data_IF_665883967027
#
_entry.id   IF_665883967027
#
_cell.length_a   1.000
_cell.length_b   1.000
_cell.length_c   1.000
_cell.angle_alpha   90.00
_cell.angle_beta   90.00
_cell.angle_gamma   90.00
#
_symmetry.space_group_name_H-M   'P 1'
#
loop_
_entity.id
_entity.type
_entity.pdbx_description
1 polymer ?
#
# COMPACT_ATOMS: atom_id res chain seq x y z
N UNK A 1 -19.36 49.54 20.31
CA UNK A 1 -19.86 48.58 20.46
C UNK A 1 -19.89 46.78 20.28
N UNK A 2 -20.74 46.94 18.97
CA UNK A 2 -20.48 46.02 18.24
C UNK A 2 -19.32 44.77 18.06
N UNK A 3 -18.27 45.50 18.46
CA UNK A 3 -17.08 44.73 17.53
C UNK A 3 -16.53 43.86 19.29
N UNK A 4 -16.81 44.25 20.02
CA UNK A 4 -16.17 44.04 21.36
C UNK A 4 -17.09 42.87 22.03
N UNK A 5 -18.74 42.98 21.17
CA UNK A 5 -19.33 41.61 21.81
C UNK A 5 -18.92 40.45 21.09
N UNK A 6 -18.55 40.81 19.24
CA UNK A 6 -18.44 39.91 18.65
C UNK A 6 -16.78 38.71 19.05
N UNK A 7 -16.29 39.68 19.27
CA UNK A 7 -14.52 39.83 19.50
C UNK A 7 -14.70 38.59 21.19
N UNK A 8 -15.76 39.01 21.70
CA UNK A 8 -15.88 38.45 22.69
C UNK A 8 -16.54 36.50 22.20
N UNK A 9 -17.74 36.88 21.74
CA UNK A 9 -18.06 35.58 21.03
C UNK A 9 -17.12 34.30 20.36
N UNK A 10 -16.25 35.06 19.54
CA UNK A 10 -15.03 34.64 18.97
C UNK A 10 -14.13 33.94 20.21
N UNK A 11 -14.30 34.57 21.11
CA UNK A 11 -12.70 34.47 22.25
C UNK A 11 -13.58 33.06 22.97
N UNK A 12 -14.92 32.94 23.49
CA UNK A 12 -15.58 32.10 23.98
C UNK A 12 -15.52 30.78 23.18
N UNK A 13 -15.91 30.87 21.62
CA UNK A 13 -15.86 30.17 20.91
C UNK A 13 -14.78 29.09 20.26
N UNK A 14 -13.12 29.95 20.49
CA UNK A 14 -12.10 28.72 20.87
C UNK A 14 -11.82 28.64 22.36
N UNK A 15 -12.11 29.06 23.24
CA UNK A 15 -12.75 28.38 24.52
C UNK A 15 -12.99 27.24 24.63
N UNK A 16 -14.76 27.19 23.91
CA UNK A 16 -15.10 26.02 23.95
C UNK A 16 -14.51 24.49 22.76
N UNK A 17 -13.98 25.83 21.99
CA UNK A 17 -13.48 24.39 20.99
C UNK A 17 -12.27 23.66 21.84
N UNK A 18 -11.29 24.61 22.28
CA UNK A 18 -10.22 23.99 23.56
C UNK A 18 -10.98 23.34 24.86
N UNK A 19 -11.77 23.36 25.09
CA UNK A 19 -12.48 22.76 26.33
C UNK A 19 -13.04 21.46 25.94
N UNK A 20 -13.61 21.27 24.67
CA UNK A 20 -13.79 20.11 24.06
C UNK A 20 -12.66 19.43 23.69
N UNK A 21 -11.34 19.58 23.02
CA UNK A 21 -10.66 19.28 22.77
C UNK A 21 -9.36 18.74 24.38
N UNK A 22 -9.87 19.39 25.51
CA UNK A 22 -9.69 19.13 26.69
C UNK A 22 -10.56 17.63 27.64
N UNK A 23 -11.54 17.86 26.41
CA UNK A 23 -12.55 17.04 26.89
C UNK A 23 -12.49 15.63 25.86
N UNK A 24 -11.45 15.78 24.75
CA UNK A 24 -11.88 14.68 23.81
C UNK A 24 -11.49 13.74 24.34
N UNK A 25 -12.39 12.69 23.31
CA UNK A 25 -13.34 11.32 24.01
C UNK A 25 -11.63 10.61 24.08
N UNK A 26 -11.51 9.69 25.02
CA UNK A 26 -10.10 8.68 24.84
C UNK A 26 -10.08 8.05 23.88
N UNK A 27 -10.36 7.73 22.86
CA UNK A 27 -10.45 6.99 21.84
C UNK A 27 -9.45 8.25 20.56
N UNK A 28 -9.89 9.24 20.46
CA UNK A 28 -9.24 10.77 20.31
C UNK A 28 -7.97 10.61 20.13
N UNK A 29 -7.20 10.84 21.61
CA UNK A 29 -6.05 10.77 22.39
C UNK A 29 -5.63 9.67 22.38
N UNK A 30 -5.86 8.25 22.12
CA UNK A 30 -5.31 6.76 21.90
C UNK A 30 -5.13 7.42 20.31
N UNK A 31 -5.93 7.47 19.67
CA UNK A 31 -5.24 7.86 18.11
C UNK A 31 -3.73 9.03 17.74
N UNK A 32 -4.16 9.98 18.40
CA UNK A 32 -3.29 11.27 18.66
C UNK A 32 -1.80 11.00 18.99
N UNK A 33 -1.85 9.47 19.68
CA UNK A 33 -0.62 9.39 20.61
C UNK A 33 0.43 8.59 19.78
N UNK A 34 -1.01 7.66 18.96
CA UNK A 34 -0.47 6.41 17.93
C UNK A 34 0.24 7.44 16.91
N UNK A 35 -0.18 8.53 16.34
CA UNK A 35 0.04 9.22 15.52
C UNK A 35 1.41 9.81 15.39
N UNK A 36 1.45 10.65 16.46
CA UNK A 36 2.98 10.93 17.17
C UNK A 36 3.56 9.73 17.14
N UNK A 37 3.60 8.95 17.74
CA UNK A 37 4.43 7.68 17.73
C UNK A 37 4.77 7.31 16.19
N UNK A 38 3.83 6.85 14.92
CA UNK A 38 4.46 6.81 13.99
C UNK A 38 4.94 7.96 13.01
N UNK A 39 4.78 9.24 13.55
CA UNK A 39 5.94 10.09 13.09
C UNK A 39 6.95 9.98 13.60
N UNK A 40 7.20 10.11 14.76
CA UNK A 40 8.57 9.79 15.36
C UNK A 40 9.48 8.58 15.15
N UNK A 41 8.38 7.29 14.53
CA UNK A 41 9.62 6.34 14.32
C UNK A 41 9.69 6.20 12.93
N UNK A 42 9.03 7.43 11.63
CA UNK A 42 9.56 7.41 10.64
C UNK A 42 10.84 8.37 10.60
N UNK A 43 11.14 9.42 11.17
CA UNK A 43 11.81 10.36 11.42
C UNK A 43 12.76 9.19 12.02
N UNK A 44 12.96 8.38 13.27
CA UNK A 44 14.00 7.50 13.37
C UNK A 44 14.70 6.79 12.26
N UNK A 45 13.98 6.24 11.23
CA UNK A 45 13.88 5.71 10.24
C UNK A 45 14.75 6.17 9.02
N UNK A 46 14.63 7.26 8.96
CA UNK A 46 14.99 8.57 8.02
C UNK A 46 16.28 8.38 8.62
N UNK A 47 16.68 9.10 9.87
CA UNK A 47 17.81 9.10 10.65
C UNK A 47 18.78 7.96 10.29
N UNK A 48 18.40 6.76 10.54
CA UNK A 48 19.13 5.21 10.31
C UNK A 48 19.52 5.24 9.16
N UNK A 49 18.56 5.63 8.13
CA UNK A 49 18.74 5.41 6.51
C UNK A 49 19.91 6.55 6.33
N UNK A 50 20.00 7.89 6.64
CA UNK A 50 21.06 8.42 6.68
C UNK A 50 22.39 8.18 7.14
N UNK A 51 22.04 7.28 8.35
CA UNK A 51 23.42 6.84 8.93
C UNK A 51 24.38 5.78 8.15
N UNK A 52 23.14 4.48 7.29
CA UNK A 52 23.45 3.22 6.89
C UNK A 52 24.49 4.35 5.47
N UNK A 53 23.77 5.39 5.20
CA UNK A 53 24.01 5.96 3.63
C UNK A 53 25.51 6.80 3.64
N UNK A 54 25.69 6.60 5.21
CA UNK A 54 27.08 7.60 5.23
C UNK A 54 28.61 6.18 5.00
N UNK A 55 27.69 5.17 6.14
CA UNK A 55 28.46 4.44 5.99
C UNK A 55 28.79 3.00 4.52
N UNK A 56 27.99 3.53 3.49
CA UNK A 56 27.50 2.82 2.35
C UNK A 56 28.65 3.89 1.75
N UNK A 57 29.01 4.84 1.45
CA UNK A 57 29.70 6.19 0.51
C UNK A 57 30.95 5.32 1.42
N UNK A 58 31.19 5.62 2.43
CA UNK A 58 32.56 5.31 3.13
C UNK A 58 33.44 3.76 2.93
N UNK A 59 32.15 2.79 2.76
CA UNK A 59 32.67 1.69 1.79
C UNK A 59 32.87 1.82 0.00
N UNK A 60 32.30 2.60 -0.12
CA UNK A 60 32.82 2.99 -1.68
C UNK A 60 34.21 3.62 -2.01
N UNK A 61 34.35 4.78 -1.13
CA UNK A 61 35.41 5.65 -1.28
C UNK A 61 36.84 4.46 -0.65
N UNK A 62 36.38 3.41 0.29
CA UNK A 62 37.65 2.67 0.64
C UNK A 62 38.07 1.72 -0.76
N UNK A 63 36.89 1.20 -1.20
CA UNK A 63 37.15 0.77 -2.43
C UNK A 63 37.42 1.26 -3.41
N UNK A 64 37.19 2.65 -3.90
CA UNK A 64 38.07 4.09 -4.91
C UNK A 64 39.33 3.49 -4.43
N UNK A 65 39.97 3.92 -3.60
CA UNK A 65 41.13 4.01 -2.86
C UNK A 65 42.17 2.89 -2.84
N UNK A 66 41.35 1.95 -2.95
CA UNK A 66 42.18 0.44 -2.81
C UNK A 66 42.36 0.48 -4.16
N UNK A 67 41.58 0.42 -5.44
CA UNK A 67 41.59 0.31 -6.70
C UNK A 67 43.07 1.54 -7.05
N UNK A 68 42.96 2.63 -6.59
CA UNK A 68 43.98 3.63 -6.47
C UNK A 68 45.25 3.08 -6.25
N UNK A 69 45.23 2.44 -5.12
CA UNK A 69 46.40 2.07 -4.42
C UNK A 69 47.13 0.92 -5.49
N UNK A 70 46.52 0.09 -5.54
CA UNK A 70 46.82 -1.12 -6.90
C UNK A 70 47.16 -0.56 -8.04
N UNK A 71 46.59 0.56 -8.34
CA UNK A 71 46.99 1.14 -9.89
C UNK A 71 48.96 1.37 -9.70
N UNK A 72 48.72 2.28 -8.47
CA UNK A 72 49.75 2.90 -7.83
C UNK A 72 51.13 1.91 -8.03
N UNK A 73 50.94 0.87 -7.19
CA UNK A 73 51.42 -0.29 -7.39
C UNK A 73 52.01 -0.98 -8.33
N UNK A 74 51.21 -1.18 -9.46
CA UNK A 74 51.84 -1.73 -10.77
C UNK A 74 52.74 -0.85 -11.44
N UNK A 75 52.44 0.77 -11.43
CA UNK A 75 52.73 1.06 -12.14
C UNK A 75 54.42 1.53 -11.28
N UNK A 76 54.59 1.70 -10.02
CA UNK A 76 55.77 1.64 -9.27
C UNK A 76 56.41 0.49 -9.88
N UNK A 77 55.97 -0.89 -9.99
CA UNK A 77 56.44 -2.12 -10.09
C UNK A 77 57.05 -2.27 -11.77
N UNK A 78 56.11 -1.32 -12.44
CA UNK A 78 56.73 -1.68 -14.19
C UNK A 78 57.77 -0.70 -14.49
N UNK A 79 57.66 0.66 -13.12
CA UNK A 79 59.12 1.72 -13.88
C UNK A 79 60.52 0.90 -13.04
N UNK A 80 60.21 0.28 -11.74
CA UNK A 80 61.39 -0.34 -11.32
C UNK A 80 61.45 -1.53 -12.69
N UNK A 81 60.93 -2.11 -13.35
CA UNK A 81 61.41 -3.38 -14.23
C UNK A 81 61.85 -2.49 -15.47
N UNK A 82 61.85 -1.33 -16.09
CA UNK A 82 62.33 -0.19 -16.60
C UNK A 82 63.60 0.05 -16.49
N UNK A 83 64.26 0.31 -14.61
CA UNK A 83 65.17 0.40 -14.49
C UNK A 83 66.37 -0.19 -14.46
N UNK A 84 65.85 -1.76 -14.13
CA UNK A 84 66.39 -2.54 -14.43
C UNK A 84 66.88 -3.21 -15.71
N UNK A 85 65.71 -3.01 -16.58
CA UNK A 85 66.35 -3.26 -18.27
C UNK A 85 67.15 -2.05 -18.44
N UNK A 86 67.27 -0.71 -18.31
CA UNK A 86 68.02 0.15 -18.91
C UNK A 86 69.77 0.30 -18.18
N UNK A 87 69.31 -0.57 -16.73
CA UNK A 87 70.42 -1.01 -15.94
C UNK A 87 71.16 -1.90 -17.00
N UNK A 88 70.35 -3.28 -17.09
CA UNK A 88 71.06 -4.07 -18.04
C UNK A 88 72.03 -3.58 -19.31
N UNK A 89 71.08 -2.96 -20.07
CA UNK A 89 71.60 -2.45 -21.07
C UNK A 89 72.74 -0.80 -21.20
N UNK A 90 73.08 -0.90 -19.94
CA UNK A 90 74.18 0.04 -19.86
C UNK A 90 73.63 1.98 -20.13
N UNK A 91 72.09 1.97 -20.03
CA UNK A 91 71.70 3.50 -20.32
C UNK A 91 71.76 3.82 -19.34
N UNK A 92 72.33 4.82 -18.92
CA UNK A 92 72.71 5.68 -17.79
C UNK A 92 71.30 6.76 -17.48
N UNK A 93 71.45 7.43 -19.10
CA UNK A 93 70.38 8.20 -19.25
C UNK A 93 68.86 7.99 -18.43
N UNK A 94 68.62 6.68 -19.88
CA UNK A 94 67.31 6.07 -19.44
C UNK A 94 67.22 5.54 -18.17
N UNK A 95 68.31 5.28 -17.70
CA UNK A 95 68.18 4.41 -15.78
C UNK A 95 67.76 5.95 -14.98
N UNK A 96 68.53 6.72 -15.16
CA UNK A 96 68.29 8.40 -14.25
C UNK A 96 66.66 8.78 -14.56
N UNK A 97 66.35 8.74 -15.53
CA UNK A 97 64.68 9.04 -15.85
C UNK A 97 63.99 8.33 -15.18
N UNK A 98 64.03 6.85 -15.55
CA UNK A 98 63.31 5.84 -15.09
C UNK A 98 62.96 5.54 -13.21
N UNK A 99 64.60 5.44 -12.60
CA UNK A 99 64.50 6.20 -11.26
C UNK A 99 64.00 6.97 -10.97
N UNK A 100 63.67 8.39 -11.50
CA UNK A 100 62.92 9.73 -10.97
C UNK A 100 61.54 8.96 -11.20
N UNK A 101 60.92 8.12 -12.02
CA UNK A 101 59.58 8.36 -11.80
C UNK A 101 59.09 7.22 -11.36
N UNK A 102 60.11 6.07 -10.78
CA UNK A 102 59.64 5.14 -9.66
C UNK A 102 60.00 6.22 -8.24
N UNK A 103 60.78 6.57 -7.86
CA UNK A 103 60.48 7.63 -6.47
C UNK A 103 59.25 8.34 -6.82
N UNK A 104 58.44 8.79 -7.78
CA UNK A 104 57.42 9.44 -7.58
C UNK A 104 56.03 8.44 -7.84
N UNK A 105 56.11 7.56 -8.64
CA UNK A 105 55.33 6.34 -8.32
C UNK A 105 54.99 5.98 -6.46
N UNK A 106 56.52 5.52 -6.13
CA UNK A 106 56.63 4.81 -4.69
C UNK A 106 55.92 6.18 -3.98
N UNK A 107 55.88 7.47 -3.77
CA UNK A 107 55.82 8.55 -3.02
C UNK A 107 54.05 8.54 -3.54
N UNK A 108 53.78 8.23 -4.37
CA UNK A 108 51.74 8.06 -4.78
C UNK A 108 51.27 6.96 -3.98
N UNK A 109 51.53 5.92 -4.30
CA UNK A 109 51.90 4.78 -3.70
C UNK A 109 51.93 4.63 -2.09
N UNK A 110 52.81 5.19 -1.51
CA UNK A 110 52.48 5.57 0.19
C UNK A 110 51.29 6.35 0.12
N UNK A 111 51.43 7.68 -0.65
CA UNK A 111 49.82 8.60 0.17
C UNK A 111 48.35 7.49 -0.26
N UNK A 112 48.60 7.15 -1.02
CA UNK A 112 47.62 6.12 -1.20
C UNK A 112 47.44 5.19 -0.08
N UNK A 113 48.31 4.36 0.27
CA UNK A 113 48.47 3.97 1.45
C UNK A 113 48.02 4.25 2.73
N UNK A 114 48.41 5.46 3.04
CA UNK A 114 47.71 6.16 4.05
C UNK A 114 46.39 6.28 4.35
N UNK A 115 45.70 6.86 3.16
CA UNK A 115 44.38 7.07 2.84
C UNK A 115 43.50 5.58 2.88
N UNK A 116 44.17 4.77 2.61
CA UNK A 116 43.35 3.34 2.70
C UNK A 116 43.17 3.05 4.14
N UNK A 117 44.15 3.39 4.95
CA UNK A 117 44.22 3.28 6.30
C UNK A 117 43.44 4.04 7.04
N UNK A 118 43.41 5.01 6.74
CA UNK A 118 42.48 5.97 7.06
C UNK A 118 40.86 5.67 6.79
N UNK A 119 40.50 5.57 6.12
CA UNK A 119 39.26 4.88 5.26
C UNK A 119 38.46 3.77 6.19
N UNK A 120 39.75 2.60 6.29
CA UNK A 120 39.38 1.75 6.97
C UNK A 120 38.94 1.37 8.30
N UNK A 121 39.77 3.06 9.04
CA UNK A 121 39.52 3.71 10.36
C UNK A 121 37.96 4.34 10.24
N UNK A 122 37.63 4.84 9.19
CA UNK A 122 36.65 5.90 9.06
C UNK A 122 35.21 5.03 8.73
N UNK A 123 35.42 3.40 7.54
CA UNK A 123 34.48 2.91 8.13
C UNK A 123 34.02 1.97 8.73
N UNK A 124 35.05 1.92 10.12
CA UNK A 124 34.99 0.97 11.11
C UNK A 124 34.05 1.44 12.21
N UNK A 125 34.12 2.94 12.00
CA UNK A 125 33.24 4.18 13.44
C UNK A 125 32.05 3.79 12.81
N UNK A 126 32.02 3.97 11.16
CA UNK A 126 30.64 4.25 10.53
C UNK A 126 29.92 2.89 10.59
N UNK A 127 30.16 1.53 10.48
CA UNK A 127 29.76 1.07 10.93
C UNK A 127 29.15 0.58 12.30
N UNK A 128 30.11 0.80 13.11
CA UNK A 128 29.61 0.84 14.10
C UNK A 128 28.21 1.35 14.70
N UNK A 129 28.50 2.76 13.85
CA UNK A 129 27.21 3.69 13.78
C UNK A 129 26.16 3.34 13.31
N UNK A 130 26.09 3.04 12.20
CA UNK A 130 25.27 2.20 11.08
C UNK A 130 24.14 1.14 12.28
N UNK A 131 25.43 -0.03 12.94
CA UNK A 131 24.65 -0.93 13.20
C UNK A 131 23.92 -0.35 14.73
N UNK A 132 24.34 0.30 15.29
CA UNK A 132 23.84 1.00 16.48
C UNK A 132 22.20 1.94 16.06
N UNK A 133 22.25 2.13 14.88
CA UNK A 133 21.03 2.66 14.59
C UNK A 133 19.54 1.98 13.71
N UNK A 134 20.99 0.73 13.34
CA UNK A 134 19.92 -0.21 13.00
C UNK A 134 19.15 -0.82 14.25
N UNK A 135 19.48 -1.31 15.34
CA UNK A 135 19.19 -1.90 16.74
C UNK A 135 18.33 -1.09 17.13
N UNK A 136 18.48 0.54 17.25
CA UNK A 136 17.53 1.69 17.60
C UNK A 136 15.98 1.41 16.83
N UNK A 137 16.01 1.20 15.64
CA UNK A 137 15.09 1.11 14.32
C UNK A 137 14.31 -0.25 15.00
N UNK A 138 15.24 -1.81 15.28
CA UNK A 138 14.22 -2.95 15.53
C UNK A 138 13.81 -2.90 16.85
N UNK A 139 14.42 -2.13 17.75
CA UNK A 139 13.65 -2.00 19.14
C UNK A 139 12.66 -1.09 18.95
N UNK A 140 12.33 -0.06 18.25
CA UNK A 140 11.49 0.71 17.90
C UNK A 140 10.38 0.03 17.81
N UNK A 141 10.78 -0.68 16.43
CA UNK A 141 9.71 -1.61 16.08
C UNK A 141 9.03 -2.48 16.76
N UNK A 142 9.58 -2.84 17.78
CA UNK A 142 9.10 -3.90 19.15
C UNK A 142 8.28 -2.85 19.75
N UNK A 143 8.74 -1.74 20.10
CA UNK A 143 8.08 -1.13 20.94
C UNK A 143 6.21 -0.30 20.08
N UNK A 144 6.49 -0.08 18.86
CA UNK A 144 5.29 -0.05 18.13
C UNK A 144 4.52 -0.87 18.42
N UNK A 145 4.37 -2.38 18.08
CA UNK A 145 3.67 -3.09 17.56
C UNK A 145 3.51 -3.97 19.19
N UNK A 146 3.80 -2.97 20.50
CA UNK A 146 3.10 -2.98 21.75
C UNK A 146 2.66 -1.97 22.06
N UNK A 147 2.88 -0.84 21.25
CA UNK A 147 1.90 0.20 21.77
C UNK A 147 0.65 -0.40 20.98
N UNK A 148 0.82 -0.84 19.43
CA UNK A 148 -0.57 -1.41 19.38
C UNK A 148 -1.28 -2.12 19.57
N UNK A 149 -0.59 -2.95 20.18
CA UNK A 149 -1.39 -3.99 21.46
C UNK A 149 -1.81 -3.55 22.41
N UNK A 150 -1.53 -2.41 23.23
CA UNK A 150 -2.41 -1.70 24.39
C UNK A 150 -3.12 -0.52 24.00
N UNK A 151 -2.96 -0.14 22.63
CA UNK A 151 -4.25 0.19 21.54
C UNK A 151 -5.58 -0.23 21.60
N UNK A 152 -5.37 -1.25 20.98
CA UNK A 152 -6.46 -2.31 21.18
C UNK A 152 -6.97 -2.85 22.16
N UNK A 153 -6.23 -2.56 23.40
CA UNK A 153 -6.98 -3.05 24.67
C UNK A 153 -7.46 -2.13 25.20
N UNK A 154 -6.63 -0.82 25.00
CA UNK A 154 -7.78 0.67 25.71
C UNK A 154 -8.56 0.59 24.97
N UNK A 155 -9.30 0.69 23.90
CA UNK A 155 -10.40 0.75 22.84
C UNK A 155 -11.05 0.17 23.18
N UNK A 156 -11.29 -1.73 23.56
CA UNK A 156 -12.21 -2.68 23.98
C UNK A 156 -12.22 -2.44 25.77
N UNK A 157 -11.73 -1.98 26.38
CA UNK A 157 -11.71 -1.41 27.66
C UNK A 157 -12.50 0.33 27.17
N UNK A 158 -12.59 1.04 26.90
CA UNK A 158 -13.47 2.08 26.63
C UNK A 158 -14.47 1.66 25.90
N UNK A 159 -14.62 1.01 25.13
CA UNK A 159 -16.09 0.30 24.00
C UNK A 159 -16.87 -0.35 25.68
N UNK A 160 -16.32 -0.94 26.36
CA UNK A 160 -17.10 -1.46 27.68
C UNK A 160 -17.78 -0.39 28.50
N UNK A 161 -16.82 0.28 29.11
CA UNK A 161 -17.25 2.06 29.33
C UNK A 161 -18.30 2.82 29.24
N UNK A 162 -17.94 2.86 27.70
CA UNK A 162 -18.81 3.50 27.03
C UNK A 162 -20.70 3.01 27.19
N UNK A 163 -20.26 1.69 26.85
CA UNK A 163 -21.69 0.57 27.21
C UNK A 163 -22.08 0.65 28.64
N UNK A 164 -21.17 1.02 29.51
CA UNK A 164 -21.86 0.76 30.81
C UNK A 164 -22.22 2.37 31.11
N UNK A 165 -21.91 3.43 30.63
CA UNK A 165 -22.71 4.61 30.78
C UNK A 165 -23.75 4.63 30.06
N UNK A 166 -23.97 4.06 28.89
CA UNK A 166 -25.26 4.44 27.99
C UNK A 166 -26.19 3.63 29.00
N UNK A 167 -25.92 2.48 29.47
CA UNK A 167 -26.91 1.71 30.38
C UNK A 167 -27.23 2.39 31.19
N UNK A 168 -26.56 3.30 31.97
CA UNK A 168 -26.48 4.05 33.14
C UNK A 168 -27.70 5.51 32.72
N UNK A 169 -26.85 5.84 31.67
CA UNK A 169 -27.63 6.80 31.03
C UNK A 169 -29.61 6.81 30.69
N UNK A 170 -29.43 5.40 30.35
CA UNK A 170 -30.54 4.60 29.96
C UNK A 170 -31.39 4.51 31.26
N UNK A 171 -31.02 3.96 32.37
CA UNK A 171 -31.44 3.84 33.40
C UNK A 171 -31.93 5.45 34.33
N UNK A 172 -30.77 6.57 33.81
CA UNK A 172 -31.26 7.27 34.60
C UNK A 172 -32.90 8.54 33.79
N UNK A 173 -32.40 8.51 32.89
CA UNK A 173 -33.94 8.57 31.60
C UNK A 173 -35.18 8.01 32.44
N UNK A 174 -34.93 6.97 32.74
CA UNK A 174 -36.08 6.35 32.98
C UNK A 174 -36.48 6.72 34.55
N UNK A 175 -35.41 6.98 35.50
CA UNK A 175 -36.05 7.12 37.09
C UNK A 175 -36.40 8.79 36.73
N UNK A 176 -35.86 9.71 35.60
CA UNK A 176 -36.34 10.54 35.43
C UNK A 176 -37.84 10.84 34.89
N UNK A 177 -38.60 9.56 34.48
CA UNK A 177 -39.57 9.95 33.58
C UNK A 177 -40.36 8.48 34.91
N UNK A 178 -39.97 8.70 35.64
CA UNK A 178 -41.02 7.76 36.46
C UNK A 178 -41.43 8.66 37.11
N UNK A 179 -42.64 9.41 36.44
CA UNK A 179 -43.73 9.59 36.87
C UNK A 179 -44.73 9.44 36.05
N UNK A 180 -45.52 8.27 36.64
CA UNK A 180 -46.76 7.43 35.62
C UNK A 180 -46.73 7.30 34.23
N UNK A 181 -45.51 6.46 33.72
CA UNK A 181 -45.43 5.80 31.90
C UNK A 181 -44.57 4.97 31.90
N UNK A 182 -43.69 4.58 32.54
CA UNK A 182 -42.55 3.94 31.52
C UNK A 182 -42.49 2.41 31.74
N UNK A 183 -42.19 1.86 30.02
CA UNK A 183 -42.72 0.23 30.05
C UNK A 183 -41.69 -0.54 31.09
N UNK A 184 -42.05 -1.75 31.41
CA UNK A 184 -40.60 -2.53 32.13
C UNK A 184 -39.61 -2.73 31.06
N UNK A 185 -38.40 -3.59 32.01
CA UNK A 185 -37.49 -4.52 31.05
C UNK A 185 -38.41 -5.37 30.03
N UNK A 186 -39.65 -6.30 30.62
CA UNK A 186 -39.85 -7.15 30.32
C UNK A 186 -40.94 -7.18 29.03
N UNK A 187 -41.64 -5.64 29.59
CA UNK A 187 -42.14 -5.10 28.26
C UNK A 187 -41.46 -4.13 26.95
N UNK A 188 -40.33 -3.90 27.48
CA UNK A 188 -39.47 -3.91 26.32
C UNK A 188 -39.50 -5.12 25.28
N UNK A 189 -38.75 -5.74 26.14
CA UNK A 189 -38.64 -7.71 25.60
C UNK A 189 -39.64 -8.23 24.31
N UNK A 190 -40.74 -7.93 25.00
CA UNK A 190 -41.91 -8.25 24.36
C UNK A 190 -42.27 -7.19 22.94
N UNK A 191 -42.00 -6.61 23.04
CA UNK A 191 -41.87 -5.44 22.56
C UNK A 191 -40.81 -5.79 21.15
N UNK A 192 -39.74 -6.30 21.14
CA UNK A 192 -38.36 -6.17 20.56
C UNK A 192 -38.83 -7.53 19.77
N UNK A 193 -39.36 -8.90 20.61
CA UNK A 193 -40.10 -9.93 20.02
C UNK A 193 -41.01 -9.71 19.71
N UNK A 194 -41.89 -8.71 19.54
CA UNK A 194 -43.12 -8.70 18.40
C UNK A 194 -42.86 -7.82 16.91
N UNK A 195 -41.81 -7.22 17.29
CA UNK A 195 -41.13 -5.83 16.20
C UNK A 195 -40.24 -7.64 15.36
N UNK A 196 -39.62 -8.46 16.08
CA UNK A 196 -39.01 -9.21 15.61
C UNK A 196 -39.79 -10.11 14.61
N UNK A 197 -40.41 -10.87 15.65
CA UNK A 197 -41.58 -11.52 15.01
C UNK A 197 -42.29 -10.64 13.73
N UNK A 198 -42.91 -9.80 13.84
CA UNK A 198 -43.61 -8.78 12.72
C UNK A 198 -42.46 -8.49 11.45
N UNK A 199 -41.01 -8.54 11.89
CA UNK A 199 -40.36 -8.65 10.63
C UNK A 199 -39.67 -9.85 9.66
N UNK A 200 -39.78 -11.16 10.84
CA UNK A 200 -39.96 -12.13 10.24
C UNK A 200 -41.19 -12.26 9.28
N UNK A 201 -41.98 -12.18 9.66
CA UNK A 201 -43.76 -12.12 9.08
C UNK A 201 -43.80 -11.47 7.70
N UNK A 202 -43.30 -10.37 7.80
CA UNK A 202 -43.31 -9.68 6.72
C UNK A 202 -42.07 -10.37 5.93
N UNK A 203 -41.28 -10.58 5.84
CA UNK A 203 -39.78 -11.94 4.87
C UNK A 203 -40.44 -12.99 4.67
N UNK A 204 -41.56 -13.49 4.88
CA UNK A 204 -41.84 -14.46 5.21
C UNK A 204 -43.81 -14.56 3.55
N UNK A 205 -43.77 -13.10 3.77
CA UNK A 205 -44.58 -12.65 2.75
C UNK A 205 -44.28 -12.02 1.65
N UNK A 206 -42.68 -11.51 1.64
CA UNK A 206 -41.81 -11.37 0.44
C UNK A 206 -41.60 -12.12 0.16
N UNK A 207 -41.56 -13.33 0.44
CA UNK A 207 -40.74 -14.72 -0.35
C UNK A 207 -41.86 -15.57 -0.76
N UNK A 208 -43.29 -15.37 -0.23
CA UNK A 208 -44.15 -15.74 -1.13
C UNK A 208 -44.71 -15.04 -2.29
N UNK A 209 -44.79 -13.68 -2.22
CA UNK A 209 -44.76 -12.57 -3.32
C UNK A 209 -43.54 -12.97 -4.50
N UNK A 210 -42.71 -13.26 -4.06
CA UNK A 210 -41.07 -13.17 -4.88
C UNK A 210 -41.48 -14.63 -6.03
N UNK A 211 -42.18 -15.41 -5.13
CA UNK A 211 -42.09 -16.90 -5.72
C UNK A 211 -43.30 -16.68 -6.64
N UNK A 212 -44.30 -16.16 -6.33
CA UNK A 212 -45.55 -15.88 -7.31
C UNK A 212 -45.19 -15.07 -8.55
N UNK A 213 -44.89 -14.10 -8.36
CA UNK A 213 -43.75 -13.09 -9.28
C UNK A 213 -42.75 -14.57 -10.31
N UNK A 214 -42.18 -14.90 -9.92
CA UNK A 214 -41.10 -16.09 -10.49
C UNK A 214 -41.87 -17.11 -11.15
N UNK A 215 -43.28 -17.98 -10.64
CA UNK A 215 -44.17 -18.58 -11.11
C UNK A 215 -44.56 -18.32 -12.43
N UNK A 216 -45.25 -16.86 -12.03
CA UNK A 216 -46.20 -16.19 -13.20
C UNK A 216 -45.22 -15.54 -14.48
N UNK A 217 -44.23 -14.96 -14.30
CA UNK A 217 -42.76 -15.26 -15.13
C UNK A 217 -42.44 -16.29 -16.03
N UNK A 218 -42.22 -17.95 -15.28
CA UNK A 218 -42.10 -18.75 -16.03
C UNK A 218 -43.13 -19.17 -16.95
N UNK A 219 -44.54 -19.11 -16.55
CA UNK A 219 -45.77 -19.31 -17.37
C UNK A 219 -45.17 -18.20 -18.31
N UNK A 220 -45.36 -16.79 -18.03
CA UNK A 220 -45.01 -16.42 -19.57
C UNK A 220 -43.91 -16.27 -19.95
N UNK A 221 -43.18 -17.39 -19.83
CA UNK A 221 -41.91 -17.92 -20.74
C UNK A 221 -42.38 -19.04 -21.28
N UNK A 222 -42.99 -19.69 -20.53
CA UNK A 222 -43.84 -21.05 -21.12
C UNK A 222 -44.87 -20.84 -22.54
N UNK A 223 -45.17 -19.68 -21.96
CA UNK A 223 -46.71 -19.54 -23.13
C UNK A 223 -45.97 -18.66 -24.85
N UNK A 224 -44.47 -17.70 -24.64
CA UNK A 224 -43.94 -16.66 -25.19
C UNK A 224 -43.41 -18.17 -25.90
N UNK A 225 -42.90 -19.02 -25.59
CA UNK A 225 -42.09 -20.44 -26.29
C UNK A 225 -43.25 -21.30 -26.88
N UNK A 226 -44.18 -21.34 -26.31
CA UNK A 226 -45.53 -21.86 -27.32
C UNK A 226 -45.88 -21.17 -28.26
N UNK A 227 -45.66 -20.02 -27.89
CA UNK A 227 -46.72 -19.54 -28.77
C UNK A 227 -45.68 -18.90 -30.64
N UNK A 228 -44.01 -19.12 -29.80
CA UNK A 228 -43.22 -19.87 -31.12
C UNK A 228 -42.63 -20.94 -31.65
N UNK A 229 -43.09 -21.86 -30.75
CA UNK A 229 -43.58 -23.14 -31.23
C UNK A 229 -44.50 -23.33 -32.52
N UNK A 230 -45.71 -23.14 -31.62
CA UNK A 230 -47.09 -22.71 -32.73
C UNK A 230 -46.77 -21.84 -34.25
N UNK A 231 -45.79 -20.76 -33.99
CA UNK A 231 -45.40 -19.99 -35.24
C UNK A 231 -44.86 -21.20 -35.98
N UNK A 232 -43.48 -21.60 -35.29
CA UNK A 232 -42.78 -22.59 -36.20
C UNK A 232 -43.42 -23.40 -37.04
N UNK A 233 -44.56 -24.23 -36.21
CA UNK A 233 -45.45 -25.36 -36.95
C UNK A 233 -45.96 -24.52 -37.81
N UNK A 234 -47.02 -23.31 -37.70
CA UNK A 234 -47.57 -22.74 -38.97
C UNK A 234 -46.65 -22.36 -40.13
N UNK A 235 -45.62 -22.19 -39.67
CA UNK A 235 -44.64 -21.60 -40.83
C UNK A 235 -44.52 -23.53 -41.56
N UNK A 236 -43.86 -24.35 -40.93
CA UNK A 236 -43.85 -25.28 -41.35
C UNK A 236 -45.14 -26.34 -42.20
N UNK A 237 -46.27 -25.74 -41.38
CA UNK A 237 -47.42 -26.58 -42.35
C UNK A 237 -47.71 -25.75 -43.52
N UNK A 238 -47.70 -24.20 -42.95
CA UNK A 238 -48.17 -23.18 -44.29
C UNK A 238 -47.06 -23.11 -45.45
N UNK A 239 -45.62 -23.87 -45.03
CA UNK A 239 -44.51 -24.35 -46.33
C UNK A 239 -44.83 -25.64 -46.52
N UNK A 240 -45.12 -26.77 -46.14
CA UNK A 240 -45.85 -27.89 -46.81
C UNK A 240 -47.74 -27.79 -47.44
N UNK A 241 -47.79 -26.23 -47.55
CA UNK A 241 -49.31 -26.29 -48.10
C UNK A 241 -49.03 -25.58 -49.60
N UNK A 242 -48.04 -24.59 -49.97
CA UNK A 242 -47.50 -24.15 -50.87
C UNK A 242 -46.06 -23.62 -51.35
N UNK A 243 -45.41 -24.58 -52.17
CA UNK A 243 -44.92 -24.85 -53.37
C UNK A 243 -44.42 -26.01 -54.00
N UNK A 244 -45.45 -26.33 -54.71
CA UNK A 244 -45.61 -27.33 -55.92
C UNK A 244 -45.54 -26.15 -57.45
N UNK A 245 -44.03 -26.28 -57.74
CA UNK A 245 -44.20 -25.58 -59.51
C UNK A 245 -44.58 -24.69 -59.92
N UNK A 246 -43.74 -23.72 -60.47
CA UNK A 246 -42.66 -23.93 -60.91
C UNK A 246 -42.60 -22.65 -62.60
N UNK A 247 -41.01 -22.70 -62.97
CA UNK A 247 -40.77 -22.30 -64.06
C UNK A 247 -40.26 -20.53 -64.66
N UNK A 248 -39.41 -19.95 -64.62
CA UNK A 248 -38.93 -20.32 -66.07
C UNK A 248 -38.59 -17.84 -66.44
N UNK A 249 -37.20 -17.94 -66.95
CA UNK A 249 -37.21 -16.68 -67.68
C UNK A 249 -36.97 -15.78 -67.46
N UNK A 250 -35.81 -14.79 -67.82
CA UNK A 250 -34.46 -15.11 -68.21
C UNK A 250 -33.81 -13.59 -67.80
N UNK A 251 -32.52 -13.40 -68.42
CA UNK A 251 -31.26 -12.36 -68.79
C UNK A 251 -30.41 -12.38 -67.67
N UNK A 252 -29.16 -12.82 -67.91
CA UNK A 252 -27.60 -13.13 -67.96
C UNK A 252 -27.25 -11.54 -67.87
N UNK A 253 -26.21 -10.95 -68.14
CA UNK A 253 -24.61 -11.58 -67.17
C UNK A 253 -24.17 -10.98 -66.17
N UNK A 254 -22.77 -11.70 -65.55
CA UNK A 254 -21.72 -11.51 -65.90
C UNK A 254 -20.75 -11.37 -64.92
N UNK A 255 -19.86 -12.39 -64.61
CA UNK A 255 -18.52 -12.28 -64.10
C UNK A 255 -18.29 -12.49 -62.63
N UNK A 256 -18.30 -14.13 -62.19
CA UNK A 256 -16.78 -14.71 -61.72
C UNK A 256 -15.57 -14.23 -62.17
N UNK A 257 -14.04 -14.65 -61.52
CA UNK A 257 -14.54 -16.34 -60.53
C UNK A 257 -13.34 -16.10 -59.59
N UNK A 258 -12.92 -16.99 -58.91
CA UNK A 258 -11.76 -18.17 -58.60
C UNK A 258 -10.65 -17.26 -57.66
N UNK A 259 -10.36 -17.92 -56.61
CA UNK A 259 -9.42 -19.20 -56.57
C UNK A 259 -8.47 -18.52 -56.14
N UNK A 260 -7.78 -19.61 -54.69
CA UNK A 260 -6.61 -20.13 -54.85
C UNK A 260 -5.14 -19.44 -53.65
N UNK A 261 -4.76 -20.28 -53.20
CA UNK A 261 -3.21 -20.12 -52.74
C UNK A 261 -2.72 -19.19 -51.14
N UNK A 262 -2.67 -19.74 -50.33
CA UNK A 262 -1.87 -19.42 -49.26
C UNK A 262 -0.22 -19.73 -49.84
N UNK A 263 1.42 -19.66 -49.25
CA UNK A 263 1.04 -19.22 -47.84
C UNK A 263 2.56 -18.21 -47.96
N UNK A 264 3.01 -17.73 -46.81
CA UNK A 264 4.32 -17.21 -46.63
C UNK A 264 5.01 -16.11 -47.07
N UNK A 265 5.65 -15.81 -45.71
CA UNK A 265 7.09 -14.85 -45.47
C UNK A 265 7.62 -13.44 -46.36
N UNK A 266 8.09 -12.94 -45.76
CA UNK A 266 9.07 -12.12 -45.42
C UNK A 266 9.02 -10.87 -44.47
#
# INVERSE_FOLDING_TARGET
MFKAIRNWWKYQSKKAERAVDERADPEVQIDQAIDEFRTRDRQLREQAANVIAAQKRNERHLEAALENRERAEKNAQQALMMVDEATARGDVAAQTKYESAAKSFGLKLVTTEEEVERLKVDLLHATQNADKAKAAVRQNSMLMEQTLARKRGLLSKLEQAKMQEKINDAMAIVNDTVGDDVPTFEEIEQKIEARYAKAAGRAEIAAIDVNSEALEVEQSVLETQAEARLRSLRAQLGRSGSQAVGLSADTTPELEPSQDAAPETA
#
